data_IF_974995821160
#
_entry.id   IF_974995821160
#
_cell.length_a   1.000
_cell.length_b   1.000
_cell.length_c   1.000
_cell.angle_alpha   90.00
_cell.angle_beta   90.00
_cell.angle_gamma   90.00
#
_symmetry.space_group_name_H-M   'P 1'
#
loop_
_entity.id
_entity.type
_entity.pdbx_description
1 polymer ?
#
# COMPACT_ATOMS: atom_id res chain seq x y z
N UNK A 1 -3.04 -4.40 -29.81
CA UNK A 1 -1.89 -5.39 -29.15
C UNK A 1 -1.15 -4.88 -28.61
N UNK A 2 -1.05 -5.39 -27.44
CA UNK A 2 0.25 -4.87 -26.27
C UNK A 2 1.60 -5.67 -27.44
N UNK A 3 2.51 -4.84 -28.09
CA UNK A 3 3.55 -5.78 -28.48
C UNK A 3 5.00 -5.65 -27.73
N UNK A 4 5.32 -7.15 -27.46
CA UNK A 4 5.86 -8.02 -26.72
C UNK A 4 7.18 -7.47 -26.54
N UNK A 5 7.81 -6.54 -25.95
CA UNK A 5 8.97 -5.88 -25.94
C UNK A 5 9.20 -5.18 -24.70
N UNK A 6 8.36 -5.23 -23.38
CA UNK A 6 8.51 -3.89 -22.33
C UNK A 6 7.85 -4.64 -20.99
N UNK A 7 7.07 -5.15 -21.50
CA UNK A 7 6.40 -5.33 -19.85
C UNK A 7 5.57 -7.14 -19.82
N UNK A 8 7.11 -7.65 -19.71
CA UNK A 8 7.12 -9.21 -19.29
C UNK A 8 6.72 -9.57 -17.79
N UNK A 9 7.17 -9.02 -17.10
CA UNK A 9 7.08 -9.08 -15.83
C UNK A 9 6.28 -8.16 -14.48
N UNK A 10 5.62 -9.03 -14.48
CA UNK A 10 4.29 -8.76 -13.19
C UNK A 10 4.53 -9.43 -11.89
N UNK A 11 4.13 -8.73 -10.45
CA UNK A 11 4.06 -9.31 -8.74
C UNK A 11 2.93 -9.03 -8.40
N UNK A 12 2.23 -10.31 -8.00
CA UNK A 12 0.93 -10.24 -7.38
C UNK A 12 1.06 -10.95 -5.81
N UNK A 13 1.19 -9.89 -5.25
CA UNK A 13 0.85 -10.55 -3.42
C UNK A 13 -0.28 -11.51 -3.09
N UNK A 14 -0.43 -11.90 -2.25
CA UNK A 14 -1.88 -12.47 -2.07
C UNK A 14 -1.60 -13.06 -0.10
N UNK A 15 -2.69 -13.53 0.44
CA UNK A 15 -2.61 -13.82 1.81
C UNK A 15 -1.91 -14.96 2.20
N UNK A 16 -1.86 -15.51 1.17
CA UNK A 16 -1.19 -16.92 1.92
C UNK A 16 -2.24 -17.81 2.42
N UNK A 17 -1.60 -19.51 3.07
CA UNK A 17 -2.59 -19.67 4.15
C UNK A 17 -1.30 -20.46 4.82
N UNK A 18 -1.22 -20.62 6.18
CA UNK A 18 -0.43 -21.26 6.97
C UNK A 18 -1.02 -22.06 7.83
N UNK A 19 -0.35 -23.31 8.03
CA UNK A 19 -0.67 -24.65 9.17
C UNK A 19 0.44 -24.53 10.35
N UNK A 20 -0.20 -24.81 11.34
CA UNK A 20 0.56 -24.81 12.27
C UNK A 20 0.32 -26.01 13.41
N UNK A 21 1.07 -26.66 14.12
CA UNK A 21 0.80 -28.22 15.05
C UNK A 21 1.15 -27.45 16.25
N UNK A 22 2.04 -27.08 16.57
CA UNK A 22 2.96 -26.94 18.12
C UNK A 22 3.12 -25.45 18.41
N UNK A 23 2.67 -24.94 19.48
CA UNK A 23 2.68 -23.68 20.37
C UNK A 23 4.10 -23.31 19.91
N UNK A 24 4.36 -22.36 19.44
CA UNK A 24 5.98 -21.66 19.55
C UNK A 24 7.17 -22.47 18.27
N UNK A 25 6.28 -23.08 17.67
CA UNK A 25 7.04 -23.58 16.70
C UNK A 25 6.51 -22.81 15.27
N UNK A 26 7.38 -23.46 14.47
CA UNK A 26 7.37 -22.43 13.11
C UNK A 26 5.94 -22.85 12.29
N UNK A 27 5.36 -22.18 11.71
CA UNK A 27 4.12 -22.10 10.78
C UNK A 27 4.75 -22.44 9.34
N UNK A 28 4.30 -23.63 9.07
CA UNK A 28 4.29 -24.27 7.45
C UNK A 28 2.91 -23.23 6.33
N UNK A 29 4.04 -22.26 5.41
CA UNK A 29 3.24 -21.88 4.76
C UNK A 29 2.77 -23.02 3.39
N UNK A 30 1.60 -23.28 2.77
CA UNK A 30 0.98 -24.10 2.27
C UNK A 30 0.54 -23.28 0.74
N UNK A 31 0.30 -22.10 0.60
CA UNK A 31 0.01 -21.45 0.10
C UNK A 31 1.04 -20.62 -0.25
N UNK A 32 1.38 -20.07 -1.84
CA UNK A 32 2.65 -18.88 -1.97
C UNK A 32 1.92 -17.27 -2.04
N UNK A 33 2.62 -16.84 -0.93
CA UNK A 33 1.84 -15.30 -0.74
C UNK A 33 2.38 -14.26 -1.47
N UNK A 34 3.22 -15.02 -2.45
CA UNK A 34 3.93 -13.83 -3.63
C UNK A 34 4.16 -14.65 -5.40
N UNK A 35 3.78 -14.09 -6.21
CA UNK A 35 3.80 -14.78 -7.66
C UNK A 35 3.83 -14.28 -8.40
N UNK A 36 4.75 -14.26 -9.27
CA UNK A 36 5.41 -13.53 -10.74
C UNK A 36 4.90 -14.18 -12.04
N UNK A 37 5.06 -13.31 -12.91
CA UNK A 37 4.99 -13.89 -14.44
C UNK A 37 5.92 -13.15 -15.09
N UNK A 38 6.35 -13.82 -16.17
CA UNK A 38 7.31 -12.94 -16.94
C UNK A 38 7.62 -13.55 -18.21
N UNK A 39 5.97 -13.51 -18.92
CA UNK A 39 5.37 -13.71 -19.90
C UNK A 39 3.72 -12.53 -19.73
N UNK A 40 4.03 -11.57 -19.10
CA UNK A 40 2.81 -10.68 -18.80
C UNK A 40 1.29 -11.60 -18.59
N UNK A 41 1.57 -12.11 -17.53
CA UNK A 41 0.51 -13.02 -16.95
C UNK A 41 -0.26 -14.43 -18.18
N UNK A 42 0.76 -14.54 -19.19
CA UNK A 42 0.44 -16.15 -20.02
C UNK A 42 0.75 -16.94 -18.84
N UNK A 43 1.43 -16.76 -17.93
CA UNK A 43 2.07 -17.89 -16.77
C UNK A 43 2.39 -17.45 -15.36
N UNK A 44 1.73 -18.05 -14.40
CA UNK A 44 2.38 -17.57 -13.16
C UNK A 44 3.17 -18.77 -12.09
N UNK A 45 4.13 -17.96 -11.64
CA UNK A 45 5.10 -19.34 -11.01
C UNK A 45 5.27 -18.39 -9.41
N UNK A 46 5.71 -19.55 -9.13
CA UNK A 46 5.94 -19.09 -7.28
C UNK A 46 7.44 -18.15 -7.35
N UNK A 47 8.04 -17.87 -7.35
CA UNK A 47 9.36 -17.07 -6.82
C UNK A 47 10.51 -17.74 -6.57
N UNK A 48 10.15 -18.43 -5.44
CA UNK A 48 11.17 -19.61 -5.17
C UNK A 48 10.96 -20.81 -5.36
N UNK A 49 12.49 -21.47 -5.39
CA UNK A 49 12.81 -22.74 -5.60
C UNK A 49 12.43 -23.80 -4.71
N UNK A 50 12.46 -24.99 -4.89
CA UNK A 50 12.03 -26.27 -3.74
C UNK A 50 13.28 -26.19 -3.21
N UNK A 51 13.35 -26.05 -1.70
CA UNK A 51 14.41 -26.28 -0.97
C UNK A 51 14.36 -25.15 -0.23
N UNK A 52 13.86 -23.80 0.05
CA UNK A 52 13.83 -22.87 1.22
C UNK A 52 14.52 -23.35 2.43
N UNK A 53 15.21 -22.65 3.24
CA UNK A 53 15.74 -22.52 4.70
C UNK A 53 14.75 -22.51 5.79
N UNK A 54 14.80 -23.49 6.54
CA UNK A 54 14.02 -23.30 7.73
C UNK A 54 13.30 -22.11 8.20
N UNK A 55 12.05 -21.69 8.39
CA UNK A 55 11.23 -21.00 8.55
C UNK A 55 11.78 -19.81 7.53
N UNK A 56 11.57 -20.10 6.03
CA UNK A 56 11.25 -19.55 4.97
C UNK A 56 10.18 -20.15 4.40
N UNK A 57 9.42 -19.80 4.00
CA UNK A 57 8.48 -19.93 2.77
C UNK A 57 8.91 -19.95 1.17
N UNK A 58 8.13 -20.93 0.29
CA UNK A 58 8.49 -21.03 -0.59
C UNK A 58 8.42 -19.22 -1.52
N UNK A 59 8.08 -18.68 -1.14
CA UNK A 59 8.31 -17.53 -1.69
C UNK A 59 9.29 -16.28 -1.15
N UNK A 60 10.61 -17.12 -0.63
CA UNK A 60 11.77 -16.45 0.24
C UNK A 60 11.27 -15.83 1.33
N UNK A 61 9.47 -15.58 1.62
CA UNK A 61 9.51 -14.53 2.82
C UNK A 61 9.74 -15.37 4.72
N UNK A 62 9.58 -14.47 5.62
CA UNK A 62 9.67 -15.54 7.03
C UNK A 62 7.93 -16.15 6.57
N UNK A 63 8.11 -17.56 7.65
CA UNK A 63 7.09 -18.23 7.33
C UNK A 63 6.06 -17.92 9.01
N UNK A 64 7.19 -17.34 9.98
CA UNK A 64 6.11 -16.89 11.12
C UNK A 64 5.95 -17.91 12.17
N UNK A 65 5.40 -18.10 12.96
CA UNK A 65 5.58 -18.54 14.56
C UNK A 65 3.73 -19.36 14.97
N UNK A 66 3.88 -20.25 15.26
CA UNK A 66 2.38 -20.89 15.41
C UNK A 66 1.83 -20.70 17.57
N UNK A 67 0.99 -19.31 17.50
CA UNK A 67 0.35 -19.07 18.51
C UNK A 67 -0.84 -18.93 19.32
N UNK A 68 -1.15 -18.61 20.51
CA UNK A 68 -2.25 -19.21 21.35
C UNK A 68 -2.95 -17.91 21.11
N UNK A 69 -4.07 -18.08 20.64
CA UNK A 69 -4.99 -16.76 20.70
C UNK A 69 -6.08 -16.41 21.45
N UNK A 70 -6.27 -18.09 22.21
CA UNK A 70 -7.09 -18.20 23.59
C UNK A 70 -8.42 -18.44 23.65
N UNK A 71 -9.31 -18.42 22.54
CA UNK A 71 -10.58 -18.66 22.70
C UNK A 71 -10.82 -20.44 23.11
N UNK A 72 -11.93 -20.37 24.52
CA UNK A 72 -11.86 -21.98 24.64
C UNK A 72 -12.98 -22.68 23.98
N UNK A 73 -12.77 -22.49 22.50
CA UNK A 73 -13.25 -23.53 21.43
C UNK A 73 -12.53 -23.96 20.55
N UNK A 74 -11.24 -23.61 20.64
CA UNK A 74 -10.05 -24.27 19.37
C UNK A 74 -8.55 -24.41 20.37
N UNK A 75 -8.88 -25.85 20.31
CA UNK A 75 -7.35 -26.10 21.19
C UNK A 75 -6.62 -26.27 19.94
N UNK A 76 -6.34 -25.48 18.30
CA UNK A 76 -5.70 -26.00 17.96
C UNK A 76 -4.54 -24.53 17.76
N UNK A 77 -3.08 -24.56 17.25
CA UNK A 77 -2.50 -23.02 17.49
C UNK A 77 -2.70 -22.43 16.32
N UNK A 78 -2.75 -21.14 16.34
CA UNK A 78 -2.89 -20.91 15.09
C UNK A 78 -1.86 -19.86 14.18
N UNK A 79 -1.40 -19.77 13.28
CA UNK A 79 -0.41 -19.77 12.01
C UNK A 79 -0.03 -18.22 12.12
N UNK A 80 0.29 -17.19 13.07
CA UNK A 80 0.82 -16.23 12.57
C UNK A 80 2.16 -15.83 12.05
N UNK A 81 1.89 -15.06 10.85
CA UNK A 81 2.60 -14.97 9.65
C UNK A 81 2.61 -13.32 8.90
N UNK A 82 3.51 -13.03 8.58
CA UNK A 82 4.07 -12.07 7.64
C UNK A 82 3.30 -11.91 6.22
N UNK A 83 1.88 -11.24 6.24
CA UNK A 83 1.30 -10.95 4.44
C UNK A 83 1.32 -10.08 4.32
N UNK A 84 2.08 -9.98 2.62
CA UNK A 84 2.77 -9.22 2.28
C UNK A 84 1.31 -8.72 1.79
N UNK A 85 1.42 -7.45 1.42
CA UNK A 85 -0.23 -6.02 1.32
C UNK A 85 0.70 -4.93 0.15
N UNK A 86 1.12 -4.19 0.70
CA UNK A 86 1.80 -3.41 -0.83
C UNK A 86 3.34 -4.02 -0.92
N UNK A 87 3.49 -4.23 -2.43
CA UNK A 87 4.95 -4.43 -3.18
C UNK A 87 5.01 -2.93 -4.23
N UNK A 88 6.15 -2.65 -4.20
CA UNK A 88 6.95 -1.36 -4.42
C UNK A 88 8.06 -2.43 -5.68
N UNK A 89 8.25 -2.40 -7.25
CA UNK A 89 9.30 -2.49 -7.27
C UNK A 89 10.19 -1.26 -7.84
N UNK A 90 11.52 -1.51 -7.58
CA UNK A 90 12.25 -0.02 -8.08
C UNK A 90 12.43 -0.07 -9.76
N UNK A 91 11.91 1.23 -9.97
CA UNK A 91 12.16 1.70 -11.32
C UNK A 91 13.75 1.78 -12.27
N UNK A 92 14.25 1.76 -11.44
CA UNK A 92 15.77 2.15 -11.85
C UNK A 92 16.42 0.63 -12.18
N UNK A 93 16.34 -0.38 -11.18
CA UNK A 93 16.41 -1.94 -11.00
C UNK A 93 15.54 -2.61 -10.93
N UNK A 94 14.53 -3.36 -11.91
CA UNK A 94 13.60 -4.53 -11.89
C UNK A 94 14.04 -5.90 -10.86
N UNK A 95 14.92 -6.16 -10.39
CA UNK A 95 15.15 -6.97 -9.44
C UNK A 95 15.10 -6.74 -8.27
N UNK A 96 15.58 -5.74 -7.99
CA UNK A 96 15.17 -4.96 -6.76
C UNK A 96 13.86 -4.44 -6.48
N UNK A 97 12.56 -5.21 -5.19
CA UNK A 97 11.82 -5.32 -4.87
C UNK A 97 11.62 -4.87 -2.78
N UNK A 98 10.46 -4.36 -2.91
CA UNK A 98 9.96 -3.98 -1.32
C UNK A 98 8.76 -4.38 -1.05
N UNK A 99 8.33 -5.08 -0.17
CA UNK A 99 7.24 -5.80 0.50
C UNK A 99 6.87 -5.08 1.38
N UNK A 100 6.26 -4.39 1.78
CA UNK A 100 5.20 -4.02 3.29
C UNK A 100 4.29 -5.55 3.73
N UNK A 101 5.03 -5.75 4.85
CA UNK A 101 3.52 -6.72 5.42
C UNK A 101 2.75 -6.44 6.94
N UNK A 102 1.58 -7.33 6.85
CA UNK A 102 0.67 -7.22 8.01
C UNK A 102 1.05 -8.99 8.68
N UNK A 103 0.37 -8.90 9.99
CA UNK A 103 0.28 -9.68 10.94
C UNK A 103 -1.15 -9.92 11.09
N UNK A 104 -2.22 -11.28 10.81
CA UNK A 104 -3.13 -11.14 10.92
C UNK A 104 -3.97 -11.17 12.09
N UNK A 105 -3.28 -11.98 12.81
CA UNK A 105 -3.45 -12.68 14.38
C UNK A 105 -3.42 -11.54 16.06
N UNK A 106 -3.36 -10.48 15.61
CA UNK A 106 -2.97 -10.10 16.49
C UNK A 106 -3.87 -8.41 16.63
N UNK A 107 -4.28 -8.30 17.73
CA UNK A 107 -4.66 -7.15 18.23
C UNK A 107 -4.58 -6.62 19.49
N UNK A 108 -5.48 -5.44 19.72
CA UNK A 108 -4.66 -4.13 20.92
C UNK A 108 -5.07 -4.38 22.28
N UNK A 109 -6.38 -5.66 22.42
CA UNK A 109 -6.55 -6.24 23.28
C UNK A 109 -6.48 -7.60 23.86
N UNK A 110 -5.15 -8.36 22.89
CA UNK A 110 -4.75 -9.92 22.72
C UNK A 110 -3.21 -9.69 24.34
N UNK A 111 -3.47 -10.84 24.74
CA UNK A 111 -2.37 -10.89 26.22
C UNK A 111 -1.25 -11.21 25.07
N UNK A 112 -1.45 -11.41 23.57
CA UNK A 112 0.08 -11.88 22.94
C UNK A 112 0.31 -10.78 22.67
N UNK A 113 1.94 -10.52 22.53
CA UNK A 113 2.45 -9.58 21.97
C UNK A 113 3.31 -10.25 20.60
N UNK A 114 3.34 -9.64 19.50
CA UNK A 114 4.14 -10.14 18.70
C UNK A 114 5.00 -10.88 18.11
N UNK A 115 6.06 -12.21 18.02
CA UNK A 115 6.78 -12.24 17.81
C UNK A 115 7.29 -12.79 16.40
N UNK A 116 6.56 -12.96 15.15
CA UNK A 116 6.59 -12.96 14.43
C UNK A 116 7.35 -11.70 13.15
N UNK A 117 8.45 -12.41 12.86
CA UNK A 117 8.94 -11.26 11.59
C UNK A 117 7.90 -10.19 10.82
N UNK A 118 8.01 -9.42 10.93
CA UNK A 118 6.93 -7.80 10.30
C UNK A 118 7.76 -6.84 9.88
N UNK A 119 6.77 -6.31 8.91
CA UNK A 119 7.49 -4.87 8.45
C UNK A 119 7.73 -4.45 7.06
N UNK A 120 8.68 -4.11 6.59
CA UNK A 120 9.08 -4.08 5.53
C UNK A 120 10.74 -4.97 5.01
N UNK A 121 9.87 -5.64 3.95
CA UNK A 121 11.34 -6.52 3.43
C UNK A 121 12.15 -6.09 1.94
N UNK A 122 12.97 -6.34 1.90
CA UNK A 122 13.40 -6.23 0.50
C UNK A 122 14.77 -7.24 0.23
N UNK A 123 14.37 -7.44 -1.10
CA UNK A 123 14.84 -8.38 -2.37
C UNK A 123 15.99 -7.53 -3.46
N UNK A 124 16.52 -7.94 -3.52
CA UNK A 124 17.72 -7.64 -4.78
C UNK A 124 17.94 -8.89 -6.18
N UNK A 125 17.66 -9.76 -6.01
CA UNK A 125 17.07 -10.72 -6.90
C UNK A 125 16.24 -11.16 -7.41
N UNK A 126 15.10 -10.17 -7.71
CA UNK A 126 13.60 -10.48 -8.40
C UNK A 126 13.44 -11.11 -7.39
N UNK A 127 12.96 -11.47 -6.19
CA UNK A 127 12.29 -11.73 -5.45
C UNK A 127 12.27 -13.14 -4.51
N UNK A 128 13.55 -14.07 -5.02
CA UNK A 128 13.87 -15.08 -4.56
C UNK A 128 14.17 -15.14 -3.11
N UNK A 129 15.09 -14.04 -2.31
CA UNK A 129 15.35 -13.66 -1.29
C UNK A 129 14.86 -12.50 -0.47
N UNK A 130 15.12 -13.07 0.99
CA UNK A 130 14.21 -10.79 1.67
C UNK A 130 14.60 -10.95 2.73
N UNK A 131 15.15 -9.41 2.56
CA UNK A 131 16.23 -9.03 3.98
C UNK A 131 15.30 -8.27 4.67
N UNK A 132 15.35 -7.96 5.92
CA UNK A 132 14.55 -7.08 6.65
C UNK A 132 14.70 -5.22 6.27
N UNK A 133 14.35 -4.70 5.75
CA UNK A 133 14.17 -3.18 5.68
C UNK A 133 13.38 -2.25 6.45
N UNK A 134 13.34 -2.81 7.46
CA UNK A 134 12.62 -1.49 8.31
C UNK A 134 13.54 -0.91 9.61
N UNK A 135 14.45 -0.69 9.62
CA UNK A 135 15.24 0.16 10.47
C UNK A 135 14.68 1.93 10.53
N UNK A 136 13.97 2.17 12.03
CA UNK A 136 13.91 3.40 12.52
C UNK A 136 12.05 3.38 12.10
N UNK A 137 11.76 1.99 11.54
CA UNK A 137 9.85 2.10 11.80
C UNK A 137 9.34 1.53 13.43
N UNK A 138 8.51 2.09 13.35
CA UNK A 138 7.76 2.18 14.83
C UNK A 138 8.10 0.49 15.13
N UNK A 139 7.98 -0.20 16.28
CA UNK A 139 8.23 -1.43 16.86
C UNK A 139 6.83 -1.57 17.83
N UNK A 140 6.71 -3.37 17.81
CA UNK A 140 5.43 -3.41 18.65
C UNK A 140 5.93 -2.68 20.48
N UNK A 141 5.16 -3.04 21.36
CA UNK A 141 5.31 -2.43 22.56
C UNK A 141 5.53 -3.46 22.73
N UNK A 142 7.00 -3.73 23.97
CA UNK A 142 7.78 -4.45 24.09
C UNK A 142 8.19 -5.73 23.28
N UNK A 143 8.66 -5.10 22.05
CA UNK A 143 9.62 -5.54 21.20
C UNK A 143 10.80 -4.70 20.63
N UNK A 144 12.14 -5.14 20.84
CA UNK A 144 13.23 -4.66 20.03
C UNK A 144 13.57 -4.78 18.74
N UNK A 145 12.92 -5.64 17.90
CA UNK A 145 12.87 -6.01 16.61
C UNK A 145 11.67 -6.53 16.03
N UNK A 146 10.89 -5.91 16.37
CA UNK A 146 9.32 -6.60 15.72
C UNK A 146 8.71 -5.17 14.71
N UNK A 147 8.47 -4.96 13.88
CA UNK A 147 8.02 -3.74 13.04
C UNK A 147 6.27 -3.87 13.38
N UNK A 148 5.75 -2.60 13.57
CA UNK A 148 4.11 -2.81 13.01
C UNK A 148 3.76 -2.97 11.47
N UNK A 149 2.50 -3.48 11.25
CA UNK A 149 2.42 -3.47 9.93
C UNK A 149 2.83 -2.42 9.07
N UNK A 150 3.05 -2.38 7.80
CA UNK A 150 3.03 -1.75 6.94
C UNK A 150 2.04 -1.54 5.65
N UNK A 151 1.18 -1.07 5.64
CA UNK A 151 -0.10 -1.08 4.43
C UNK A 151 0.06 -0.56 3.01
N UNK A 152 1.15 0.94 3.19
CA UNK A 152 1.08 0.90 1.83
C UNK A 152 2.80 1.38 1.91
N UNK A 153 3.03 1.42 0.53
CA UNK A 153 4.54 1.80 0.09
C UNK A 153 4.44 2.42 -1.59
N UNK A 154 5.36 3.35 -1.41
CA UNK A 154 5.20 4.17 -2.50
C UNK A 154 6.69 4.67 -2.58
N UNK A 155 7.13 4.36 -3.66
CA UNK A 155 8.74 4.69 -4.79
C UNK A 155 8.55 6.40 -5.26
N UNK A 156 9.48 7.02 -5.01
CA UNK A 156 9.57 8.49 -5.81
C UNK A 156 9.87 7.89 -7.23
N UNK A 157 9.20 8.32 -8.07
CA UNK A 157 9.31 7.81 -9.31
C UNK A 157 10.45 8.68 -9.95
N UNK A 158 10.95 9.76 -9.73
CA UNK A 158 12.23 10.19 -10.19
C UNK A 158 13.71 10.23 -9.24
N UNK A 159 13.39 9.33 -8.19
CA UNK A 159 14.43 9.31 -7.43
C UNK A 159 14.17 7.44 -6.80
N UNK A 160 15.17 6.92 -7.38
CA UNK A 160 14.41 5.30 -6.62
C UNK A 160 14.90 5.15 -5.17
N UNK A 161 15.87 5.90 -4.52
CA UNK A 161 16.26 5.82 -3.23
C UNK A 161 15.45 6.53 -2.51
N UNK A 162 14.13 7.51 -2.48
CA UNK A 162 13.18 7.78 -2.12
C UNK A 162 12.01 6.87 -2.08
N UNK A 163 11.77 6.14 -0.52
CA UNK A 163 10.32 5.50 -0.37
C UNK A 163 9.53 6.48 0.42
N UNK A 164 8.47 5.81 0.28
CA UNK A 164 7.58 6.22 2.00
C UNK A 164 6.58 5.03 1.73
N UNK A 165 6.47 5.12 3.20
CA UNK A 165 5.53 3.84 3.99
C UNK A 165 4.68 4.31 5.17
N UNK A 166 3.43 3.69 4.75
CA UNK A 166 2.29 3.84 5.68
C UNK A 166 2.83 2.96 6.87
N UNK A 167 2.70 2.77 7.99
CA UNK A 167 3.02 1.93 9.37
C UNK A 167 1.67 2.38 10.27
N UNK A 168 1.23 1.11 10.65
CA UNK A 168 0.03 1.28 11.32
C UNK A 168 -0.42 0.33 12.44
N UNK A 169 -0.05 0.82 13.98
CA UNK A 169 0.07 0.61 15.04
C UNK A 169 -1.74 0.16 15.84
N UNK A 170 -2.45 -0.03 14.82
CA UNK A 170 -3.71 -0.28 14.93
C UNK A 170 -4.23 -1.15 16.50
N UNK A 171 -2.92 -2.10 16.31
CA UNK A 171 -3.07 -3.10 17.44
C UNK A 171 -2.67 -2.78 18.65
N UNK A 172 -2.15 -1.48 19.16
CA UNK A 172 -1.94 -0.99 20.53
C UNK A 172 -2.64 -0.08 21.39
N UNK A 173 -3.23 0.56 20.73
CA UNK A 173 -4.75 1.62 21.40
C UNK A 173 -3.40 2.88 22.08
N UNK A 174 -2.44 3.45 21.83
CA UNK A 174 -0.96 4.31 22.17
C UNK A 174 -0.91 5.22 21.06
N UNK A 175 -0.92 6.24 21.67
CA UNK A 175 -0.69 7.72 20.64
C UNK A 175 -0.43 7.37 18.93
N UNK A 176 -1.07 8.13 18.60
CA UNK A 176 -0.79 7.58 17.30
C UNK A 176 0.15 8.87 16.45
N UNK A 177 1.46 8.71 16.58
CA UNK A 177 2.55 9.38 16.06
C UNK A 177 3.01 8.83 14.74
N UNK A 178 3.40 9.68 13.74
CA UNK A 178 3.78 9.35 12.78
C UNK A 178 3.48 8.41 11.67
N UNK A 179 2.03 8.25 11.15
CA UNK A 179 1.34 7.51 10.49
C UNK A 179 2.31 6.94 8.96
N UNK A 180 3.08 7.96 8.58
CA UNK A 180 3.57 8.08 6.95
C UNK A 180 5.47 8.23 7.54
N UNK A 181 6.55 6.72 7.12
CA UNK A 181 7.80 7.39 7.54
C UNK A 181 8.54 7.68 5.73
N UNK A 182 9.44 8.01 6.14
CA UNK A 182 10.11 8.10 4.29
C UNK A 182 11.19 7.51 4.84
N UNK A 183 12.37 6.95 3.58
CA UNK A 183 13.48 7.03 3.59
C UNK A 183 14.17 7.37 2.87
N UNK A 184 15.31 7.95 2.44
CA UNK A 184 15.64 8.76 1.12
C UNK A 184 17.23 7.82 0.86
N UNK A 185 17.64 6.72 1.40
CA UNK A 185 18.39 5.49 1.22
C UNK A 185 18.39 4.27 0.67
N UNK A 186 16.72 4.20 0.31
CA UNK A 186 16.75 2.66 -0.87
C UNK A 186 15.96 2.11 0.49
N UNK A 187 15.88 2.19 1.53
CA UNK A 187 14.45 1.70 3.02
C UNK A 187 15.73 1.37 3.55
N UNK A 188 17.31 1.56 3.58
CA UNK A 188 18.03 1.07 4.60
C UNK A 188 17.60 1.39 5.96
N UNK A 189 16.91 3.26 5.99
CA UNK A 189 16.39 3.66 7.41
C UNK A 189 15.49 4.54 6.77
N UNK A 190 14.38 4.35 7.79
CA UNK A 190 13.19 5.58 7.93
C UNK A 190 13.20 6.23 8.98
N UNK A 191 12.65 7.25 8.40
CA UNK A 191 12.38 8.65 9.81
C UNK A 191 10.65 9.52 9.29
N UNK A 192 10.32 9.90 10.23
CA UNK A 192 9.08 10.36 10.41
C UNK A 192 8.73 11.11 9.03
N UNK A 193 7.56 11.05 8.49
CA UNK A 193 7.06 12.06 7.45
C UNK A 193 6.13 13.02 8.00
N UNK A 194 6.42 13.48 8.40
CA UNK A 194 5.74 15.20 8.92
C UNK A 194 4.60 14.70 10.10
N UNK A 195 3.91 15.91 9.82
CA UNK A 195 2.83 16.01 10.57
C UNK A 195 1.39 16.46 9.97
N UNK A 196 -0.19 16.21 10.74
CA UNK A 196 -1.03 16.33 9.86
C UNK A 196 -1.59 14.70 9.76
N UNK A 197 -1.37 14.03 9.88
CA UNK A 197 -1.61 12.49 9.79
C UNK A 197 -1.81 11.63 10.99
N UNK A 198 -2.01 12.66 12.50
CA UNK A 198 -2.15 11.75 13.57
C UNK A 198 -3.18 11.11 13.46
N UNK A 199 -3.28 9.79 13.70
CA UNK A 199 -4.40 9.18 13.89
C UNK A 199 -5.28 8.53 12.59
N UNK A 200 -4.48 8.68 11.13
CA UNK A 200 -4.81 8.54 10.41
C UNK A 200 -4.77 7.16 10.14
N UNK A 201 -6.03 6.33 9.03
CA UNK A 201 -5.78 4.78 8.82
C UNK A 201 -4.92 4.98 7.21
N UNK A 202 -3.78 5.43 7.46
CA UNK A 202 -3.11 5.22 5.78
C UNK A 202 -2.97 3.69 5.29
N UNK A 203 -3.67 3.75 4.34
CA UNK A 203 -3.59 2.82 3.63
C UNK A 203 -3.65 2.52 2.33
N UNK A 204 -3.33 3.93 1.48
CA UNK A 204 -2.73 4.12 0.08
C UNK A 204 -1.62 4.85 0.31
N UNK A 205 -0.39 5.57 -0.30
CA UNK A 205 0.71 6.06 -0.79
C UNK A 205 0.68 6.35 -2.34
N UNK A 206 0.71 7.76 -2.75
CA UNK A 206 1.11 7.57 -4.32
C UNK A 206 1.70 9.48 -4.35
N UNK A 207 2.70 8.59 -4.81
CA UNK A 207 4.00 9.98 -5.57
C UNK A 207 3.34 10.61 -6.86
N UNK A 208 3.31 11.93 -6.89
CA UNK A 208 3.13 12.54 -8.22
C UNK A 208 4.34 12.10 -8.99
N UNK A 209 3.82 11.81 -10.31
CA UNK A 209 4.89 11.45 -10.96
C UNK A 209 5.59 12.57 -11.83
N UNK A 210 5.14 13.90 -11.90
CA UNK A 210 5.56 14.79 -12.16
C UNK A 210 6.16 16.10 -11.35
N UNK A 211 6.19 15.74 -9.91
CA UNK A 211 6.46 16.52 -8.84
C UNK A 211 6.77 15.18 -7.00
N UNK A 212 7.76 15.49 -7.57
CA UNK A 212 8.56 14.62 -6.07
C UNK A 212 8.25 15.21 -4.80
N UNK A 213 7.94 16.52 -4.47
CA UNK A 213 7.50 16.80 -3.50
C UNK A 213 6.23 16.79 -3.32
N UNK A 214 5.26 16.34 -4.33
CA UNK A 214 3.79 15.80 -4.12
C UNK A 214 3.54 14.36 -3.63
N UNK A 215 2.83 14.06 -2.47
CA UNK A 215 2.64 12.90 -2.24
C UNK A 215 1.08 13.01 -1.54
N UNK A 216 0.41 11.89 -2.07
CA UNK A 216 -0.98 11.43 -1.37
C UNK A 216 -1.21 10.72 -0.83
N UNK A 217 -2.09 10.56 0.18
CA UNK A 217 -2.23 9.50 1.24
C UNK A 217 -3.77 9.69 1.14
N UNK A 218 -3.90 7.85 1.25
CA UNK A 218 -5.24 7.87 1.53
C UNK A 218 -6.20 7.07 2.80
N UNK A 219 -6.79 8.05 3.97
CA UNK A 219 -7.22 7.02 4.63
C UNK A 219 -8.38 6.30 4.95
N UNK A 220 -8.02 5.23 5.34
CA UNK A 220 -9.72 3.79 5.63
C UNK A 220 -10.43 4.32 6.63
N UNK A 221 -10.05 5.37 7.36
CA UNK A 221 -11.58 5.21 8.42
C UNK A 221 -11.35 4.98 9.50
N UNK A 222 -12.21 5.00 10.94
CA UNK A 222 -12.28 3.92 11.81
C UNK A 222 -13.69 4.65 12.28
N UNK A 223 -13.93 4.22 13.70
CA UNK A 223 -15.21 5.23 14.30
C UNK A 223 -15.03 6.73 14.78
N UNK A 224 -13.91 6.53 14.90
CA UNK A 224 -12.85 8.10 15.38
C UNK A 224 -12.96 9.01 14.34
N UNK A 225 -12.66 8.81 13.40
CA UNK A 225 -12.13 9.45 11.94
C UNK A 225 -12.87 8.66 10.78
N UNK A 226 -13.35 9.51 10.12
CA UNK A 226 -14.36 8.70 8.81
C UNK A 226 -13.19 8.37 7.63
N UNK A 227 -11.98 9.19 8.03
CA UNK A 227 -11.01 9.08 7.09
C UNK A 227 -10.96 9.87 5.62
N UNK A 228 -10.41 10.22 4.69
CA UNK A 228 -10.40 10.97 3.99
C UNK A 228 -8.83 10.52 2.98
N UNK A 229 -9.12 12.31 2.43
CA UNK A 229 -7.57 11.83 1.28
C UNK A 229 -6.93 13.34 1.44
N UNK A 230 -5.32 13.41 1.97
CA UNK A 230 -4.37 14.14 2.40
C UNK A 230 -3.17 14.05 0.92
N UNK A 231 -2.62 15.25 1.36
CA UNK A 231 -1.88 15.69 0.44
C UNK A 231 -0.37 16.39 1.05
N UNK A 232 0.70 16.09 0.88
CA UNK A 232 1.78 16.88 1.18
C UNK A 232 2.13 17.81 -0.38
N UNK A 233 2.75 18.85 0.05
CA UNK A 233 3.67 19.91 -1.30
C UNK A 233 4.81 19.82 -0.95
N UNK A 234 5.44 19.29 0.30
CA UNK A 234 6.90 19.33 0.72
C UNK A 234 7.86 18.47 1.16
N UNK A 235 7.18 16.95 -0.03
CA UNK A 235 8.00 16.33 0.10
C UNK A 235 7.78 15.25 1.54
N UNK A 236 6.93 14.95 2.15
CA UNK A 236 6.13 14.62 3.16
C UNK A 236 6.38 15.10 4.64
N UNK A 237 6.36 16.93 4.66
CA UNK A 237 7.07 17.57 6.02
C UNK A 237 5.29 17.93 6.38
N UNK A 238 4.71 18.14 5.67
CA UNK A 238 3.58 18.59 5.96
C UNK A 238 2.21 17.66 5.45
N UNK A 239 1.17 17.11 5.87
CA UNK A 239 -0.02 17.04 5.17
C UNK A 239 -1.33 17.63 5.56
N UNK A 240 -2.45 17.80 4.43
CA UNK A 240 -3.33 18.97 4.38
C UNK A 240 -4.39 17.65 4.04
N UNK A 241 -5.57 17.92 4.47
CA UNK A 241 -6.80 17.23 4.12
C UNK A 241 -7.07 18.15 2.57
N UNK A 242 -7.48 17.25 1.74
CA UNK A 242 -8.56 17.58 0.09
C UNK A 242 -9.79 16.68 0.51
N UNK A 243 -9.78 16.28 1.26
CA UNK A 243 -11.43 15.36 1.36
C UNK A 243 -12.64 15.96 1.14
N UNK A 244 -12.40 17.17 0.59
CA UNK A 244 -14.12 17.94 0.42
C UNK A 244 -14.28 17.52 -0.77
N UNK A 245 -15.69 17.02 -0.36
CA UNK A 245 -16.44 16.49 -1.58
C UNK A 245 -16.50 14.98 -1.95
N UNK A 246 -14.94 14.22 -1.19
CA UNK A 246 -15.78 13.29 -0.95
C UNK A 246 -17.17 12.50 0.01
N UNK A 247 -17.58 11.93 -0.41
CA UNK A 247 -18.63 11.16 1.03
C UNK A 247 -17.85 10.62 2.12
N UNK A 248 -18.55 10.88 3.21
CA UNK A 248 -17.89 10.59 4.90
C UNK A 248 -17.48 9.19 4.75
N UNK A 249 -16.52 8.77 4.31
CA UNK A 249 -15.81 7.00 3.71
C UNK A 249 -14.80 7.32 3.39
N UNK A 250 -13.69 5.83 3.91
CA UNK A 250 -12.81 5.35 3.71
C UNK A 250 -12.07 5.55 3.08
N UNK A 251 -11.14 6.08 2.66
CA UNK A 251 -10.45 5.85 0.81
C UNK A 251 -9.74 5.06 1.41
N UNK A 252 -9.61 3.97 0.52
CA UNK A 252 -8.19 2.70 0.42
C UNK A 252 -7.20 2.75 -0.55
N UNK A 253 -7.59 3.64 -1.63
CA UNK A 253 -6.97 3.19 -2.85
C UNK A 253 -6.84 4.67 -3.63
N UNK A 254 -5.92 4.97 -4.43
CA UNK A 254 -5.53 6.36 -4.95
C UNK A 254 -4.80 5.86 -6.49
N UNK A 255 -5.19 6.59 -7.68
CA UNK A 255 -4.99 6.66 -8.76
C UNK A 255 -4.76 8.29 -8.93
N UNK A 256 -4.07 8.50 -9.89
CA UNK A 256 -3.51 9.67 -10.67
C UNK A 256 -3.25 9.46 -12.13
N UNK A 257 -4.39 10.51 -12.53
CA UNK A 257 -4.77 11.05 -13.96
C UNK A 257 -3.70 11.86 -14.66
N UNK A 258 -2.69 11.82 -14.90
CA UNK A 258 -1.68 13.39 -15.13
C UNK A 258 -1.01 13.52 -16.65
N UNK A 259 -2.10 13.13 -17.08
CA UNK A 259 -2.11 13.03 -18.87
C UNK A 259 -2.54 13.94 -19.57
N UNK A 260 -3.44 15.20 -18.78
CA UNK A 260 -3.35 16.83 -19.16
C UNK A 260 -2.66 17.46 -17.94
N UNK A 261 -1.60 18.13 -18.28
CA UNK A 261 -0.68 18.12 -17.20
C UNK A 261 -1.11 19.49 -16.66
N UNK A 262 -2.30 20.52 -17.18
CA UNK A 262 -3.21 21.76 -16.55
C UNK A 262 -4.08 21.24 -15.33
N UNK A 263 -4.53 20.13 -15.29
CA UNK A 263 -5.29 19.75 -14.23
C UNK A 263 -5.33 17.89 -14.37
N UNK A 264 -4.00 17.81 -13.31
CA UNK A 264 -4.15 16.11 -13.07
C UNK A 264 -5.47 15.92 -12.05
N UNK A 265 -6.25 14.87 -12.17
CA UNK A 265 -7.31 14.50 -11.58
C UNK A 265 -6.98 12.92 -10.82
N UNK A 266 -6.94 13.46 -10.01
CA UNK A 266 -7.52 12.21 -8.63
C UNK A 266 -8.13 11.52 -8.34
N UNK A 267 -7.72 10.12 -8.79
CA UNK A 267 -9.30 9.36 -8.34
C UNK A 267 -8.85 8.08 -6.68
N UNK A 268 -9.71 8.71 -5.88
CA UNK A 268 -9.71 8.22 -5.06
C UNK A 268 -11.13 6.62 -4.55
N UNK A 269 -10.68 5.40 -4.62
CA UNK A 269 -11.49 4.12 -4.37
C UNK A 269 -11.85 4.11 -2.77
N UNK A 270 -13.26 3.78 -2.56
CA UNK A 270 -13.61 3.41 -1.24
C UNK A 270 -14.88 2.79 -1.21
N UNK A 271 -15.11 2.51 0.11
CA UNK A 271 -16.16 0.98 0.00
C UNK A 271 -17.37 1.41 -1.10
N UNK A 272 -17.76 2.41 -0.94
CA UNK A 272 -18.68 2.82 -1.71
C UNK A 272 -18.47 3.69 -3.24
N UNK A 273 -17.69 3.66 -4.26
CA UNK A 273 -17.03 4.10 -5.18
C UNK A 273 -16.06 4.11 -5.31
N UNK A 274 -15.48 4.72 -6.81
CA UNK A 274 -14.92 5.59 -6.97
C UNK A 274 -15.22 6.89 -7.53
N UNK A 275 -14.39 7.89 -6.67
CA UNK A 275 -14.51 9.35 -6.61
C UNK A 275 -13.23 9.88 -7.63
N UNK A 276 -13.76 11.22 -7.88
CA UNK A 276 -12.54 12.30 -8.47
C UNK A 276 -12.94 13.53 -8.18
N UNK A 277 -11.26 13.80 -8.15
CA UNK A 277 -10.72 15.12 -7.28
C UNK A 277 -10.31 16.12 -8.21
N UNK A 278 -10.49 17.38 -8.66
CA UNK A 278 -9.69 18.68 -8.64
C UNK A 278 -9.03 18.98 -7.34
N UNK A 279 -8.24 19.06 -7.28
CA UNK A 279 -7.67 19.55 -5.94
C UNK A 279 -7.65 20.68 -5.18
N UNK A 280 -8.79 20.18 -4.05
CA UNK A 280 -9.67 21.65 -3.48
C UNK A 280 -8.67 21.88 -1.48
N UNK A 281 -8.29 22.39 -1.11
CA UNK A 281 -7.91 22.20 0.49
C UNK A 281 -9.04 22.52 1.20
N UNK A 282 -8.85 21.19 2.19
CA UNK A 282 -10.04 21.07 3.12
C UNK A 282 -9.53 22.93 4.47
N UNK A 283 -11.16 23.60 4.24
CA UNK A 283 -10.65 24.86 4.69
C UNK A 283 -10.62 25.17 6.22
N UNK A 284 -11.16 23.67 6.90
CA UNK A 284 -11.15 23.98 8.24
C UNK A 284 -9.92 23.01 9.21
N UNK A 285 -9.58 22.03 8.13
CA UNK A 285 -8.39 21.14 8.30
C UNK A 285 -8.87 20.42 9.12
N UNK A 286 -10.03 19.80 9.33
CA UNK A 286 -10.25 18.42 10.42
C UNK A 286 -9.98 17.12 9.93
N UNK A 287 -10.03 17.18 8.60
CA UNK A 287 -9.77 16.33 7.36
C UNK A 287 -10.84 14.80 7.81
N UNK A 288 -12.16 15.31 8.09
CA UNK A 288 -13.42 14.86 8.04
C UNK A 288 -14.56 15.86 7.19
N UNK A 289 -14.89 14.59 5.73
CA UNK A 289 -15.94 15.47 5.42
C UNK A 289 -17.00 16.10 5.87
N UNK A 290 -16.95 17.16 5.87
CA UNK A 290 -18.61 17.83 6.29
C UNK A 290 -19.79 18.66 5.14
N UNK A 291 -20.79 18.82 5.91
CA UNK A 291 -21.68 19.16 4.74
C UNK A 291 -21.64 20.28 4.46
N UNK A 292 -20.75 21.34 5.42
CA UNK A 292 -20.11 22.91 4.91
C UNK A 292 -18.84 22.78 3.61
N UNK A 293 -18.49 21.77 3.46
CA UNK A 293 -17.51 21.72 2.21
C UNK A 293 -18.23 21.91 1.29
N UNK A 294 -19.17 21.70 0.80
CA UNK A 294 -19.90 22.23 -0.55
C UNK A 294 -19.59 23.40 -1.20
N UNK A 295 -19.03 24.42 -0.66
CA UNK A 295 -18.89 25.65 -0.90
C UNK A 295 -17.51 25.91 -1.59
N UNK A 296 -16.20 25.36 -1.96
CA UNK A 296 -15.28 25.73 -2.28
C UNK A 296 -15.40 25.80 -3.94
N UNK A 297 -15.19 27.02 -4.75
CA UNK A 297 -15.43 27.09 -6.33
C UNK A 297 -15.67 26.23 -6.99
N UNK A 298 -16.96 25.70 -7.32
CA UNK A 298 -17.41 24.60 -8.37
C UNK A 298 -16.25 23.76 -8.14
N UNK A 299 -17.36 22.37 -7.65
CA UNK A 299 -16.89 21.03 -7.28
C UNK A 299 -17.71 20.79 -9.12
N UNK A 300 -16.47 20.01 -10.01
CA UNK A 300 -16.70 19.80 -11.15
C UNK A 300 -16.82 17.98 -10.07
N UNK A 301 -18.33 18.19 -9.80
CA UNK A 301 -18.55 16.77 -9.58
C UNK A 301 -18.08 15.77 -9.33
N UNK A 302 -17.84 15.00 -7.60
CA UNK A 302 -17.40 13.89 -7.35
C UNK A 302 -18.21 12.75 -8.26
N UNK A 303 -18.43 12.52 -9.73
CA UNK A 303 -18.78 11.43 -10.53
C UNK A 303 -18.84 9.90 -10.22
N UNK A 304 -19.56 9.26 -9.46
CA UNK A 304 -19.80 7.80 -8.96
C UNK A 304 -19.07 7.26 -10.39
N UNK A 305 -18.18 6.68 -11.06
CA UNK A 305 -17.68 5.91 -12.53
C UNK A 305 -19.01 4.71 -11.91
N UNK A 306 -20.12 4.75 -12.28
CA UNK A 306 -20.80 3.43 -12.23
C UNK A 306 -19.78 2.46 -12.99
N UNK A 307 -20.20 0.99 -12.81
CA UNK A 307 -19.24 -0.02 -13.35
C UNK A 307 -19.96 -0.23 -14.70
N UNK A 308 -19.04 0.29 -15.87
CA UNK A 308 -19.87 0.37 -17.21
C UNK A 308 -20.57 -0.97 -17.63
N UNK A 309 -21.31 -1.43 -17.61
CA UNK A 309 -22.62 -2.67 -18.37
C UNK A 309 -22.55 -2.85 -19.90
N UNK A 310 -21.18 -2.25 -20.39
CA UNK A 310 -20.99 -2.51 -22.24
C UNK A 310 -19.63 -2.12 -22.12
N UNK A 311 -18.42 -2.89 -21.83
CA UNK A 311 -17.05 -3.24 -21.86
C UNK A 311 -16.22 -3.49 -21.11
N UNK A 312 -15.69 -4.28 -21.04
CA UNK A 312 -14.13 -4.33 -19.83
C UNK A 312 -13.71 -3.47 -19.76
N UNK A 313 -14.05 -2.60 -18.51
CA UNK A 313 -13.13 -1.34 -17.62
C UNK A 313 -11.66 -1.98 -17.43
N UNK A 314 -10.68 -2.23 -17.93
CA UNK A 314 -9.52 -2.81 -17.39
C UNK A 314 -8.61 -1.92 -16.85
N UNK A 315 -8.62 -1.25 -15.22
CA UNK A 315 -7.77 -0.31 -14.72
C UNK A 315 -6.12 -1.32 -14.82
N UNK A 316 -5.45 0.15 -15.25
CA UNK A 316 -3.87 -0.18 -15.75
C UNK A 316 -3.44 0.70 -15.10
N UNK A 317 -2.52 0.57 -13.33
CA UNK A 317 -1.62 1.39 -13.15
C UNK A 317 -0.23 1.32 -14.53
N UNK A 318 -0.73 2.71 -15.44
CA UNK A 318 0.33 3.22 -16.32
C UNK A 318 0.89 4.48 -15.88
N UNK A 319 2.10 4.23 -16.13
CA UNK A 319 3.17 5.61 -15.98
C UNK A 319 3.68 5.38 -17.46
N UNK A 320 3.26 6.26 -18.12
CA UNK A 320 4.07 6.75 -19.38
C UNK A 320 3.28 8.18 -20.43
N UNK A 321 3.81 8.94 -20.03
CA UNK A 321 4.11 10.27 -21.68
C UNK A 321 3.48 10.17 -22.76
N UNK A 322 2.34 10.72 -22.91
CA UNK A 322 1.93 10.33 -24.86
C UNK A 322 3.00 11.43 -24.88
N UNK A 323 3.05 10.76 -26.11
CA UNK A 323 3.78 12.01 -27.50
C UNK A 323 2.70 12.18 -28.34
N UNK A 324 2.65 13.27 -28.65
CA UNK A 324 1.02 13.33 -29.52
C UNK A 324 1.27 13.13 -31.05
N UNK A 325 0.43 12.63 -31.40
CA UNK A 325 -0.17 11.68 -32.74
C UNK A 325 -0.89 12.38 -33.40
N UNK A 326 -1.38 13.74 -34.07
CA UNK A 326 -2.54 14.65 -35.37
C UNK A 326 -3.28 12.98 -35.49
N UNK A 327 -4.65 13.96 -35.11
CA UNK A 327 -6.21 14.17 -35.56
C UNK A 327 -5.89 13.41 -36.95
N UNK A 328 -6.53 12.68 -37.38
CA UNK A 328 -7.15 11.74 -38.55
C UNK A 328 -8.63 11.47 -38.70
N UNK A 329 -9.58 12.25 -39.16
CA UNK A 329 -10.78 11.95 -39.56
C UNK A 329 -10.64 10.58 -40.45
N UNK A 330 -11.40 9.84 -40.00
CA UNK A 330 -12.25 9.15 -40.86
C UNK A 330 -13.57 9.24 -41.80
N UNK A 331 -13.76 9.50 -43.19
CA UNK A 331 -14.94 9.82 -43.77
C UNK A 331 -15.89 8.90 -43.68
N UNK A 332 -17.06 9.10 -43.51
CA UNK A 332 -17.78 8.59 -43.67
C UNK A 332 -18.54 7.84 -45.13
N UNK A 333 -19.21 6.84 -45.19
CA UNK A 333 -20.34 6.60 -45.53
C UNK A 333 -21.88 6.45 -45.03
#
# INVERSE_FOLDING_TARGET
MITSGAWSKLYVTASGNGNCSTIGGSVTITTPRLWRTLDAGASWNTISTAGSPAGVGSDGLPTGECINIGTLAEPQPWADFPIPVPLVVDHADTSILYVGTYLRNYNAGSSYTPNSPNGIFKSSDGGVTWSPASTGLPLYAGRSTRTTPVLALAMDPSNHNVLYAATNPFLDNSSFVGNVYKSTNAGVSWAIAGTGLAGQDIRALLVDPDNSLRIYAASGGNALNPGGVFVSEDGGTTWNSISAGLPVTSATALALDNTIAATPTLYAGSRTGVYAFTRVLDPDGDGAPSTGEAGAPTAATATVMGCPTVGRVRWRACRARLVPHSVHRCPSP
#
